data_IF_673123816149
#
_entry.id   IF_673123816149
#
_cell.length_a   1.000
_cell.length_b   1.000
_cell.length_c   1.000
_cell.angle_alpha   90.00
_cell.angle_beta   90.00
_cell.angle_gamma   90.00
#
_symmetry.space_group_name_H-M   'P 1'
#
loop_
_entity.id
_entity.type
_entity.pdbx_description
1 polymer ?
#
# COMPACT_ATOMS: atom_id res chain seq x y z
N UNK A 1 -23.94 5.42 11.40
CA UNK A 1 -22.71 5.59 10.42
C UNK A 1 -23.15 4.43 9.30
N UNK A 2 -23.29 5.13 7.89
CA UNK A 2 -23.69 3.89 6.64
C UNK A 2 -22.21 3.42 6.47
N UNK A 3 -22.85 2.49 5.89
CA UNK A 3 -21.09 1.17 5.39
C UNK A 3 -21.72 1.42 3.91
N UNK A 4 -20.66 2.12 3.45
CA UNK A 4 -20.92 1.93 1.35
C UNK A 4 -20.34 0.85 0.77
N UNK A 5 -19.70 0.18 1.16
CA UNK A 5 -18.61 -0.77 0.48
C UNK A 5 -17.30 -0.97 0.88
N UNK A 6 -16.89 -2.20 0.40
CA UNK A 6 -15.31 -2.09 0.23
C UNK A 6 -14.35 -1.89 -0.33
N UNK A 7 -13.32 -0.64 0.01
CA UNK A 7 -12.79 -0.19 -1.10
C UNK A 7 -11.35 -0.80 -0.81
N UNK A 8 -10.39 -0.89 -1.60
CA UNK A 8 -9.37 -1.55 -1.99
C UNK A 8 -8.56 -0.98 -3.20
N UNK A 9 -7.06 -0.55 -2.48
CA UNK A 9 -6.09 0.14 -3.55
C UNK A 9 -4.60 -1.05 -3.80
N UNK A 10 -3.72 -0.88 -4.79
CA UNK A 10 -2.51 -2.01 -4.91
C UNK A 10 -1.97 -1.19 -5.68
N UNK A 11 -0.40 -1.61 -4.94
CA UNK A 11 0.82 -0.59 -6.00
C UNK A 11 1.84 -2.17 -6.10
N UNK A 12 2.28 -2.30 -7.16
CA UNK A 12 3.53 -3.43 -7.67
C UNK A 12 4.77 -2.37 -7.68
N UNK A 13 6.06 -3.26 -7.10
CA UNK A 13 6.85 -2.49 -7.07
C UNK A 13 7.63 -3.12 -8.16
N UNK A 14 8.27 -2.70 -9.14
CA UNK A 14 8.17 -3.61 -10.51
C UNK A 14 10.27 -4.15 -10.50
N UNK A 15 9.93 -5.60 -10.88
CA UNK A 15 11.60 -5.93 -10.91
C UNK A 15 12.59 -5.18 -10.55
N UNK A 16 13.04 -4.28 -11.13
CA UNK A 16 14.29 -3.78 -11.30
C UNK A 16 14.27 -2.99 -9.47
N UNK A 17 13.49 -2.09 -9.18
CA UNK A 17 13.18 -1.81 -7.80
C UNK A 17 13.71 -2.40 -6.75
N UNK A 18 12.85 -3.29 -6.84
CA UNK A 18 12.50 -5.02 -5.87
C UNK A 18 14.11 -5.60 -5.81
N UNK A 19 15.09 -5.86 -6.86
CA UNK A 19 15.95 -6.02 -6.79
C UNK A 19 17.06 -5.32 -6.33
N UNK A 20 17.15 -3.99 -6.48
CA UNK A 20 18.12 -3.21 -5.82
C UNK A 20 17.25 -3.00 -4.43
N UNK A 21 16.47 -3.06 -3.85
CA UNK A 21 15.70 -3.46 -2.76
C UNK A 21 16.05 -4.20 -1.41
N UNK A 22 16.39 -5.38 -2.71
CA UNK A 22 16.55 -6.69 -1.71
C UNK A 22 18.25 -6.58 -1.47
N UNK A 23 18.95 -6.37 -2.37
CA UNK A 23 20.45 -6.21 -2.50
C UNK A 23 20.72 -5.15 -1.49
N UNK A 24 20.06 -4.00 -0.78
CA UNK A 24 20.10 -3.36 -0.03
C UNK A 24 20.02 -3.57 0.95
N UNK A 25 19.17 -4.56 1.16
CA UNK A 25 18.90 -5.34 2.74
C UNK A 25 19.99 -6.27 2.99
N UNK A 26 20.80 -6.55 2.28
CA UNK A 26 21.69 -7.94 2.37
C UNK A 26 23.08 -7.08 2.81
N UNK A 27 22.96 -5.75 2.14
CA UNK A 27 24.16 -4.88 2.37
C UNK A 27 23.93 -3.74 3.74
N UNK A 28 22.75 -3.40 4.36
CA UNK A 28 22.84 -3.53 5.50
C UNK A 28 22.88 -4.46 6.64
N UNK A 29 24.17 -3.50 7.30
CA UNK A 29 24.59 -4.48 8.55
C UNK A 29 23.92 -3.74 9.75
N UNK A 30 23.13 -3.64 10.73
CA UNK A 30 22.27 -2.92 11.57
C UNK A 30 21.91 -1.58 11.41
N UNK A 31 21.43 -1.44 10.36
CA UNK A 31 20.66 -0.04 9.59
C UNK A 31 19.71 -0.29 9.11
N UNK A 32 18.91 0.97 8.94
CA UNK A 32 17.56 1.51 7.63
C UNK A 32 18.38 1.68 7.14
N UNK A 33 17.63 1.55 5.20
CA UNK A 33 18.43 2.19 4.41
C UNK A 33 16.99 3.24 4.29
N UNK A 34 16.83 4.39 4.33
CA UNK A 34 15.93 5.57 3.90
C UNK A 34 15.59 5.30 3.00
N UNK A 35 16.36 5.09 1.69
CA UNK A 35 15.82 5.13 0.04
C UNK A 35 14.82 3.79 0.19
N UNK A 36 14.70 2.95 0.71
CA UNK A 36 13.82 1.82 0.34
C UNK A 36 13.05 2.04 1.62
N UNK A 37 12.74 2.78 2.76
CA UNK A 37 11.79 3.20 3.69
C UNK A 37 10.65 4.06 2.70
N UNK A 38 11.53 4.55 1.73
CA UNK A 38 10.84 6.01 0.83
C UNK A 38 10.17 5.21 -0.11
N UNK A 39 11.02 4.18 -0.75
CA UNK A 39 10.00 3.52 -1.81
C UNK A 39 8.67 2.26 -0.95
N UNK A 40 9.02 1.94 0.20
CA UNK A 40 7.97 1.61 0.60
C UNK A 40 6.63 2.28 0.98
N UNK A 41 6.91 3.51 1.86
CA UNK A 41 5.82 4.37 1.94
C UNK A 41 5.30 4.56 0.99
N UNK A 42 5.77 5.50 -0.30
CA UNK A 42 5.55 5.69 -1.70
C UNK A 42 4.44 4.79 -1.90
N UNK A 43 4.74 3.64 -2.45
CA UNK A 43 3.84 2.16 -2.76
C UNK A 43 2.81 1.97 -1.78
N UNK A 44 2.97 2.41 -0.47
CA UNK A 44 1.52 2.27 0.61
C UNK A 44 1.00 3.66 0.13
N UNK A 45 1.45 4.63 0.29
CA UNK A 45 0.76 5.90 -0.16
C UNK A 45 -0.08 5.81 -1.45
N UNK A 46 0.37 5.52 -2.41
CA UNK A 46 -0.11 5.10 -3.79
C UNK A 46 -1.16 4.16 -3.24
N UNK A 47 -1.10 2.91 -3.17
CA UNK A 47 -2.08 2.10 -2.65
C UNK A 47 -3.57 2.53 -1.79
N UNK A 48 -3.38 3.43 -1.17
CA UNK A 48 -4.12 3.71 0.31
C UNK A 48 -4.67 5.12 -0.99
N UNK A 49 -4.42 6.14 -1.49
CA UNK A 49 -4.73 7.12 -2.10
C UNK A 49 -5.95 6.38 -3.03
N UNK A 50 -5.44 5.41 -4.14
CA UNK A 50 -6.56 4.38 -4.90
C UNK A 50 -7.85 4.01 -3.86
N UNK A 51 -7.59 3.89 -2.70
CA UNK A 51 -8.40 2.96 -1.66
C UNK A 51 -9.26 4.19 -1.90
N UNK A 52 -8.77 5.15 -1.18
CA UNK A 52 -9.79 7.00 -0.67
C UNK A 52 -10.39 7.25 -2.03
N UNK A 53 -9.60 7.44 -3.40
CA UNK A 53 -10.53 7.61 -4.48
C UNK A 53 -12.46 6.39 -4.86
N UNK A 54 -11.79 5.35 -4.23
CA UNK A 54 -12.70 4.42 -4.76
C UNK A 54 -13.50 4.69 -3.48
N UNK A 55 -13.42 5.36 -2.77
CA UNK A 55 -14.40 5.93 -1.53
C UNK A 55 -14.72 7.40 -1.68
N UNK A 56 -14.17 7.73 -2.17
CA UNK A 56 -15.29 9.02 -2.94
C UNK A 56 -15.93 9.34 -3.74
N UNK A 57 -15.61 7.86 -4.75
CA UNK A 57 -16.77 7.66 -5.75
C UNK A 57 -18.07 6.93 -5.21
N UNK A 58 -18.21 6.63 -3.73
CA UNK A 58 -19.14 5.20 -3.33
C UNK A 58 -20.35 6.61 -2.34
N UNK A 59 -19.55 7.78 -1.96
CA UNK A 59 -19.64 9.20 -1.44
C UNK A 59 -19.35 8.81 -0.08
N UNK A 60 -18.52 8.17 0.73
CA UNK A 60 -18.02 8.08 1.33
C UNK A 60 -17.32 9.40 2.07
N UNK A 61 -17.48 9.30 3.23
CA UNK A 61 -16.93 11.05 4.22
C UNK A 61 -15.56 9.80 4.76
N UNK A 62 -15.37 8.50 5.00
CA UNK A 62 -14.58 8.38 6.16
C UNK A 62 -14.17 6.53 5.14
N UNK A 63 -12.83 6.24 6.03
CA UNK A 63 -12.30 5.02 5.23
C UNK A 63 -11.97 4.41 7.08
N UNK A 64 -12.65 3.22 7.68
CA UNK A 64 -12.36 2.64 8.47
C UNK A 64 -12.48 0.93 8.71
N UNK A 65 -11.44 0.73 9.28
CA UNK A 65 -10.76 -0.71 9.35
C UNK A 65 -9.63 -0.97 8.16
N UNK A 66 -9.04 -0.30 8.39
CA UNK A 66 -7.68 -0.24 7.12
C UNK A 66 -6.70 -1.47 7.32
N UNK A 67 -6.59 -2.33 6.05
CA UNK A 67 -5.89 -3.12 6.51
C UNK A 67 -4.52 -2.80 5.21
N UNK A 68 -3.19 -2.94 5.85
CA UNK A 68 -1.82 -2.66 4.66
C UNK A 68 -1.15 -4.51 4.53
N UNK A 69 -1.04 -5.01 3.41
CA UNK A 69 -0.32 -6.31 2.99
C UNK A 69 0.32 -5.86 2.22
N UNK A 70 2.17 -6.43 2.57
CA UNK A 70 2.69 -6.34 1.74
C UNK A 70 3.12 -8.15 0.95
N UNK A 71 3.05 -8.06 0.04
CA UNK A 71 3.00 -9.58 -1.08
C UNK A 71 4.34 -9.79 -1.43
N UNK A 72 5.25 -10.66 -1.91
CA UNK A 72 6.11 -10.83 -2.93
C UNK A 72 5.31 -11.47 -3.81
N UNK A 73 5.27 -10.96 -4.97
CA UNK A 73 4.94 -11.79 -5.92
C UNK A 73 5.80 -12.49 -7.43
N UNK A 74 5.77 -13.90 -7.38
CA UNK A 74 7.11 -14.81 -7.70
C UNK A 74 8.39 -14.34 -7.06
N UNK A 75 9.17 -14.16 -7.78
CA UNK A 75 10.32 -14.01 -7.21
C UNK A 75 11.37 -12.38 -7.65
N UNK A 76 10.53 -11.47 -7.85
CA UNK A 76 11.20 -10.48 -8.44
C UNK A 76 10.15 -9.31 -8.20
N UNK A 77 8.69 -8.86 -8.07
CA UNK A 77 8.15 -8.13 -7.35
C UNK A 77 7.11 -7.93 -6.30
N UNK A 78 7.20 -6.96 -5.64
CA UNK A 78 6.36 -6.86 -4.31
C UNK A 78 4.92 -5.98 -4.88
N UNK A 79 4.10 -6.56 -3.79
CA UNK A 79 2.88 -5.87 -4.20
C UNK A 79 2.41 -5.33 -2.55
N UNK A 80 2.17 -4.13 -2.82
CA UNK A 80 1.39 -3.30 -1.59
C UNK A 80 -0.15 -3.61 -1.82
N UNK A 81 -1.14 -4.21 -1.05
CA UNK A 81 -2.63 -3.94 -0.98
C UNK A 81 -3.29 -2.98 0.26
N UNK A 82 -4.15 -2.66 -0.19
CA UNK A 82 -4.54 -1.62 1.26
C UNK A 82 -6.27 -2.22 1.30
N UNK A 83 -6.90 -2.21 1.83
CA UNK A 83 -8.20 -2.47 1.64
C UNK A 83 -8.81 -2.13 3.09
N UNK A 84 -10.48 -1.83 2.96
CA UNK A 84 -10.66 -0.91 4.24
C UNK A 84 -12.56 -1.00 3.69
N UNK A 85 -13.17 -0.13 4.63
CA UNK A 85 -14.28 0.16 4.41
C UNK A 85 -14.66 1.12 4.30
N UNK A 86 -15.93 2.04 3.40
CA UNK A 86 -15.91 3.13 2.61
C UNK A 86 -17.19 2.92 3.49
N UNK A 87 -17.50 4.53 4.23
CA UNK A 87 -18.63 4.68 5.44
C UNK A 87 -19.11 5.86 5.48
N UNK A 88 -20.13 6.75 5.31
CA UNK A 88 -20.70 7.77 5.89
C UNK A 88 -21.11 8.24 7.26
N UNK A 89 -20.11 8.99 7.84
CA UNK A 89 -20.70 9.75 9.07
C UNK A 89 -21.48 11.04 9.14
N UNK A 90 -22.32 10.85 9.72
CA UNK A 90 -23.28 11.51 9.85
C UNK A 90 -22.88 12.65 10.77
#
# INVERSE_FOLDING_TARGET
MEYLGIVTGETVIGANIFRDFMAGIRDIVGGRSSSYEEVLKEAKDTALREAIDDAIRLGANAVVGIDIDYETIGQSMLMVSVSGTAVRLL
#
